data_IF_208124894002
#
_entry.id   IF_208124894002
#
_cell.length_a   1.000
_cell.length_b   1.000
_cell.length_c   1.000
_cell.angle_alpha   90.00
_cell.angle_beta   90.00
_cell.angle_gamma   90.00
#
_symmetry.space_group_name_H-M   'P 1'
#
loop_
_entity.id
_entity.type
_entity.pdbx_description
1 polymer ?
#
# COMPACT_ATOMS: atom_id res chain seq x y z
N UNK A 1 8.92 12.95 -27.43
CA UNK A 1 8.54 12.00 -26.19
C UNK A 1 9.08 12.70 -24.62
N UNK A 2 7.86 12.97 -24.16
CA UNK A 2 8.49 13.30 -22.43
C UNK A 2 8.17 12.51 -21.24
N UNK A 3 9.39 12.48 -21.04
CA UNK A 3 9.03 11.16 -19.77
C UNK A 3 8.52 11.99 -18.85
N UNK A 4 6.72 11.70 -18.07
CA UNK A 4 6.40 11.90 -16.95
C UNK A 4 7.14 11.60 -15.91
N UNK A 5 7.65 12.09 -15.45
CA UNK A 5 8.24 11.47 -13.84
C UNK A 5 7.00 11.18 -12.93
N UNK A 6 7.19 10.00 -12.59
CA UNK A 6 6.33 9.29 -11.57
C UNK A 6 7.09 9.89 -10.20
N UNK A 7 7.21 10.49 -10.13
CA UNK A 7 7.89 11.19 -8.57
C UNK A 7 6.60 10.90 -7.60
N UNK A 8 6.88 9.69 -6.69
CA UNK A 8 6.28 9.62 -5.52
C UNK A 8 5.52 10.57 -4.72
N UNK A 9 4.58 11.45 -4.10
CA UNK A 9 4.52 13.12 -3.69
C UNK A 9 5.16 13.09 -2.75
N UNK A 10 5.89 12.00 -1.88
CA UNK A 10 6.51 12.34 -0.53
C UNK A 10 8.28 12.09 -0.89
N UNK A 11 8.54 11.82 -2.01
CA UNK A 11 9.70 11.45 -1.87
C UNK A 11 10.76 12.35 -1.86
N UNK A 12 10.30 13.59 -2.55
CA UNK A 12 11.41 15.14 -2.65
C UNK A 12 11.05 16.35 -1.47
N UNK A 13 10.71 16.58 -0.03
CA UNK A 13 11.45 17.92 0.21
C UNK A 13 11.93 17.87 1.36
N UNK A 14 12.94 18.26 1.51
CA UNK A 14 13.93 18.64 2.29
C UNK A 14 13.74 19.43 3.17
N UNK A 15 13.71 19.10 4.54
CA UNK A 15 13.04 20.31 6.09
C UNK A 15 13.89 21.15 5.90
N UNK A 16 12.92 22.06 5.76
CA UNK A 16 12.72 23.38 6.61
C UNK A 16 11.56 24.44 6.85
N UNK A 17 11.24 24.54 7.66
CA UNK A 17 10.02 25.01 7.98
C UNK A 17 9.00 25.24 7.55
N UNK A 18 9.02 25.04 5.93
CA UNK A 18 7.64 25.36 5.07
C UNK A 18 6.52 23.99 5.00
N UNK A 19 5.39 24.90 4.94
CA UNK A 19 4.13 23.75 5.48
C UNK A 19 3.85 23.34 3.80
N UNK A 20 3.79 22.43 3.44
CA UNK A 20 3.39 21.70 2.77
C UNK A 20 2.23 22.15 1.69
N UNK A 21 2.91 22.43 -0.20
CA UNK A 21 2.03 23.13 -0.86
C UNK A 21 0.28 22.58 -0.60
N UNK A 22 -0.56 23.46 -0.54
CA UNK A 22 -1.73 22.93 -0.65
C UNK A 22 -2.22 21.85 -1.94
N UNK A 23 -0.77 22.51 -3.24
CA UNK A 23 -1.63 21.13 -4.45
C UNK A 23 -1.02 19.94 -3.90
N UNK A 24 0.14 19.73 -3.45
CA UNK A 24 0.93 18.39 -2.66
C UNK A 24 -0.55 18.03 -1.92
N UNK A 25 -0.75 18.69 -0.96
CA UNK A 25 -2.01 18.17 0.02
C UNK A 25 -3.29 17.40 -0.73
N UNK A 26 -3.96 18.37 -1.65
CA UNK A 26 -4.96 17.80 -2.77
C UNK A 26 -4.79 17.07 -3.69
N UNK A 27 -3.46 16.67 -3.77
CA UNK A 27 -3.02 15.47 -4.61
C UNK A 27 -2.81 14.15 -3.99
N UNK A 28 -2.44 14.55 -2.43
CA UNK A 28 -2.57 13.44 -1.89
C UNK A 28 -3.96 12.42 -1.33
N UNK A 29 -4.99 13.72 -1.03
CA UNK A 29 -6.23 13.83 -1.16
C UNK A 29 -6.90 13.13 -2.23
N UNK A 30 -7.05 13.47 -3.45
CA UNK A 30 -7.57 12.91 -4.81
C UNK A 30 -6.91 11.64 -5.24
N UNK A 31 -5.81 11.22 -4.85
CA UNK A 31 -5.32 10.14 -5.04
C UNK A 31 -5.99 8.76 -4.03
N UNK A 32 -5.69 9.17 -2.75
CA UNK A 32 -5.66 8.21 -1.95
C UNK A 32 -7.12 8.45 -1.34
N UNK A 33 -7.58 9.47 -0.71
CA UNK A 33 -8.87 9.67 -0.37
C UNK A 33 -10.50 9.93 -1.12
N UNK A 34 -9.87 9.35 -2.40
CA UNK A 34 -11.33 9.17 -3.39
C UNK A 34 -12.49 8.15 -3.13
N UNK A 35 -13.06 9.23 -3.05
CA UNK A 35 -14.58 7.68 -3.29
C UNK A 35 -14.67 7.02 -4.45
N UNK A 36 -14.91 5.76 -4.38
CA UNK A 36 -15.15 5.04 -5.40
C UNK A 36 -16.09 3.36 -5.25
N UNK A 37 -16.89 2.99 -5.83
CA UNK A 37 -17.70 1.46 -5.48
C UNK A 37 -16.35 0.34 -5.26
N UNK A 38 -16.90 -0.06 -3.78
CA UNK A 38 -15.42 -1.48 -3.41
C UNK A 38 -16.86 -2.71 -3.80
N UNK A 39 -18.05 -2.54 -4.68
CA UNK A 39 -18.42 -4.04 -5.16
C UNK A 39 -18.47 -4.66 -6.53
N UNK A 40 -18.11 -6.08 -6.44
CA UNK A 40 -18.32 -6.85 -5.18
C UNK A 40 -16.59 -6.68 -4.22
N UNK A 41 -17.54 -6.94 -3.06
CA UNK A 41 -15.86 -6.47 -1.92
C UNK A 41 -15.74 -8.24 -1.74
N UNK A 42 -13.81 -7.79 -1.24
CA UNK A 42 -13.49 -8.84 -0.43
C UNK A 42 -13.29 -8.93 0.88
N UNK A 43 -12.57 -9.27 2.04
CA UNK A 43 -12.16 -8.75 3.00
C UNK A 43 -10.22 -9.28 3.49
N UNK A 44 -9.61 -7.94 4.12
CA UNK A 44 -8.31 -8.52 4.43
C UNK A 44 -8.10 -8.01 5.66
N UNK A 45 -7.81 -9.30 6.33
CA UNK A 45 -7.14 -8.64 7.92
C UNK A 45 -6.14 -8.10 8.29
N UNK A 46 -6.37 -7.49 9.32
CA UNK A 46 -5.19 -6.30 9.68
C UNK A 46 -5.57 -6.28 10.92
N UNK A 47 -3.90 -5.85 11.62
CA UNK A 47 -3.76 -5.90 12.51
C UNK A 47 -4.58 -4.45 13.56
N UNK A 48 -5.05 -4.16 15.03
CA UNK A 48 -5.59 -3.26 15.45
C UNK A 48 -5.32 -2.08 15.53
N UNK A 49 -3.49 -1.86 15.53
CA UNK A 49 -3.09 -0.82 15.72
C UNK A 49 -3.13 -0.08 14.34
N UNK A 50 -2.98 -0.88 13.29
CA UNK A 50 -3.36 -0.31 11.66
C UNK A 50 -4.39 0.21 11.33
N UNK A 51 -5.69 -0.28 11.96
CA UNK A 51 -7.00 -0.18 11.52
C UNK A 51 -7.20 0.80 12.67
N UNK A 52 -7.08 1.41 13.51
CA UNK A 52 -6.78 2.94 14.32
C UNK A 52 -6.22 3.92 14.22
N UNK A 53 -5.03 3.67 13.31
CA UNK A 53 -4.11 4.33 12.66
C UNK A 53 -4.88 5.05 11.47
N UNK A 54 -5.47 3.94 10.31
CA UNK A 54 -6.23 4.35 9.38
C UNK A 54 -7.66 4.75 9.34
N UNK A 55 -8.42 4.69 10.36
CA UNK A 55 -9.61 5.14 11.19
C UNK A 55 -9.25 6.85 11.40
N UNK A 56 -8.12 7.20 12.18
CA UNK A 56 -7.45 8.36 12.82
C UNK A 56 -7.49 9.24 11.32
N UNK A 57 -6.65 8.59 10.18
CA UNK A 57 -6.36 9.77 9.37
C UNK A 57 -7.71 10.16 8.09
N UNK A 58 -8.88 8.54 7.69
CA UNK A 58 -9.73 8.82 7.18
C UNK A 58 -10.91 9.65 7.44
N UNK A 59 -11.16 9.70 9.14
CA UNK A 59 -12.05 10.49 9.72
C UNK A 59 -11.50 12.01 10.03
N UNK A 60 -9.83 12.23 10.16
CA UNK A 60 -9.17 13.70 10.00
C UNK A 60 -9.36 14.01 9.08
N UNK A 61 -8.76 13.80 7.35
CA UNK A 61 -8.42 14.27 6.29
C UNK A 61 -9.37 13.70 5.22
N UNK A 62 -9.95 12.41 5.35
CA UNK A 62 -10.96 12.20 4.52
C UNK A 62 -12.62 12.53 4.76
N UNK A 63 -13.03 12.92 5.85
CA UNK A 63 -14.13 13.16 5.93
C UNK A 63 -15.17 12.69 5.21
N UNK A 64 -16.48 12.64 5.01
CA UNK A 64 -17.51 12.03 4.64
C UNK A 64 -16.86 11.39 3.08
N UNK A 65 -15.87 11.84 1.98
CA UNK A 65 -15.16 12.14 1.04
C UNK A 65 -14.60 10.25 0.79
N UNK A 66 -14.50 9.70 1.75
CA UNK A 66 -13.68 8.19 1.92
C UNK A 66 -13.93 7.55 3.13
N UNK A 67 -13.61 6.09 3.09
CA UNK A 67 -13.87 5.14 3.90
C UNK A 67 -12.52 4.61 3.97
N UNK A 68 -12.28 3.77 5.15
CA UNK A 68 -10.91 2.65 4.99
C UNK A 68 -10.37 2.11 4.16
N UNK A 69 -11.75 1.22 3.35
CA UNK A 69 -11.88 0.52 2.32
C UNK A 69 -11.53 1.53 1.00
N UNK A 70 -11.93 2.30 0.84
CA UNK A 70 -10.92 3.03 -0.01
C UNK A 70 -10.11 3.43 -0.30
N UNK A 71 -9.61 4.00 1.38
CA UNK A 71 -8.16 4.63 1.33
C UNK A 71 -7.02 3.47 0.97
N UNK A 72 -7.47 2.45 1.72
CA UNK A 72 -6.49 1.40 1.85
C UNK A 72 -6.47 0.46 0.57
N UNK A 73 -7.33 0.49 -0.29
CA UNK A 73 -7.82 -0.03 -1.71
C UNK A 73 -6.83 1.13 -2.57
N UNK A 74 -7.05 2.79 -2.77
CA UNK A 74 -5.97 3.35 -3.12
C UNK A 74 -4.48 2.94 -3.23
N UNK A 75 -4.76 3.21 -2.34
CA UNK A 75 -2.96 3.26 -2.09
C UNK A 75 -2.14 1.69 -2.28
N UNK A 76 -3.30 0.67 -2.09
CA UNK A 76 -2.84 -0.67 -2.83
C UNK A 76 -2.92 -0.74 -4.24
N UNK A 77 -3.96 -0.16 -4.79
CA UNK A 77 -3.51 -0.38 -6.26
C UNK A 77 -2.70 0.49 -6.83
N UNK A 78 -2.24 1.84 -5.96
CA UNK A 78 -0.98 2.52 -6.27
C UNK A 78 0.11 1.98 -6.62
N UNK A 79 0.97 0.87 -5.40
CA UNK A 79 1.29 0.58 -5.34
C UNK A 79 1.86 -0.96 -6.45
N UNK A 80 1.00 -1.63 -6.32
CA UNK A 80 0.49 -2.48 -7.69
C UNK A 80 0.80 -2.24 -9.00
N UNK A 81 0.58 -0.85 -9.24
CA UNK A 81 0.31 -0.12 -10.38
C UNK A 81 2.23 0.81 -10.75
N UNK A 82 2.31 0.54 -9.55
CA UNK A 82 3.87 1.24 -10.12
C UNK A 82 4.70 0.24 -11.03
N UNK A 83 5.25 0.91 -12.01
CA UNK A 83 6.41 0.85 -12.63
C UNK A 83 7.67 0.26 -12.14
N UNK A 84 8.18 -0.13 -11.51
CA UNK A 84 9.62 -0.52 -10.93
C UNK A 84 8.85 -1.70 -9.69
N UNK A 85 7.46 -1.48 -9.33
CA UNK A 85 7.14 -2.58 -8.90
C UNK A 85 6.59 -3.91 -9.75
N UNK A 86 5.90 -3.94 -10.62
CA UNK A 86 4.72 -4.32 -11.61
C UNK A 86 6.46 -6.27 -11.85
N UNK A 87 7.59 -5.10 -12.38
CA UNK A 87 8.26 -5.79 -13.10
C UNK A 87 9.20 -6.91 -12.03
N UNK A 88 9.12 -6.77 -10.77
CA UNK A 88 9.57 -7.49 -9.44
C UNK A 88 8.28 -8.75 -9.36
N UNK A 89 7.44 -8.45 -9.23
CA UNK A 89 6.27 -9.39 -8.64
C UNK A 89 6.17 -10.32 -9.76
N UNK A 90 6.06 -9.93 -11.19
CA UNK A 90 6.35 -10.80 -12.41
C UNK A 90 7.51 -11.38 -12.31
N UNK A 91 8.62 -11.19 -12.26
CA UNK A 91 10.53 -12.05 -11.87
C UNK A 91 10.14 -13.04 -11.13
N UNK A 92 9.49 -12.49 -9.77
CA UNK A 92 9.32 -13.12 -8.55
C UNK A 92 7.86 -14.63 -8.83
N UNK A 93 7.31 -14.08 -9.49
CA UNK A 93 5.93 -14.97 -9.91
C UNK A 93 6.61 -16.09 -10.66
N UNK A 94 7.95 -15.86 -11.80
CA UNK A 94 8.06 -16.32 -12.46
C UNK A 94 9.15 -17.57 -11.98
N UNK A 95 9.87 -17.06 -11.09
CA UNK A 95 11.15 -17.97 -10.76
C UNK A 95 10.16 -18.84 -9.60
N UNK A 96 9.14 -18.58 -8.63
CA UNK A 96 8.79 -19.25 -8.16
C UNK A 96 8.34 -20.60 -8.84
N UNK A 97 6.96 -20.12 -10.05
CA UNK A 97 6.91 -21.25 -10.76
C UNK A 97 7.92 -22.27 -11.37
N UNK A 98 8.78 -21.75 -12.12
CA UNK A 98 10.16 -22.45 -11.63
C UNK A 98 10.12 -23.33 -11.01
N UNK A 99 10.06 -23.05 -9.95
CA UNK A 99 11.36 -23.62 -8.72
C UNK A 99 11.00 -25.29 -8.20
N UNK A 100 9.42 -25.12 -8.94
CA UNK A 100 9.14 -27.02 -9.01
C UNK A 100 9.68 -27.17 -9.52
N UNK A 101 10.32 -27.04 -10.79
CA UNK A 101 11.32 -28.12 -11.35
C UNK A 101 12.52 -27.65 -11.38
N UNK A 102 12.95 -26.44 -11.16
CA UNK A 102 14.34 -26.14 -11.01
C UNK A 102 14.70 -25.64 -9.29
N UNK A 103 15.50 -26.08 -8.58
CA UNK A 103 15.90 -25.37 -7.19
C UNK A 103 16.54 -24.29 -7.04
N UNK A 104 16.92 -23.96 -8.52
CA UNK A 104 18.08 -22.95 -8.15
C UNK A 104 17.03 -21.70 -9.01
N UNK A 105 15.98 -21.58 -9.69
CA UNK A 105 15.53 -20.49 -10.02
C UNK A 105 15.11 -19.04 -9.09
N UNK A 106 15.41 -19.58 -7.90
CA UNK A 106 15.36 -18.33 -7.35
C UNK A 106 16.09 -17.65 -6.42
N UNK A 107 17.83 -18.83 -6.97
CA UNK A 107 18.82 -18.16 -6.69
C UNK A 107 19.15 -17.20 -7.80
N UNK A 108 18.86 -16.79 -8.98
CA UNK A 108 19.17 -16.17 -9.87
C UNK A 108 18.19 -14.76 -10.27
N UNK A 109 17.28 -14.64 -9.51
CA UNK A 109 16.40 -13.36 -9.35
C UNK A 109 16.95 -11.92 -9.15
N UNK A 110 16.55 -11.49 -9.47
CA UNK A 110 17.48 -9.81 -9.55
C UNK A 110 17.50 -9.30 -7.59
N UNK A 111 18.60 -8.48 -7.13
CA UNK A 111 18.34 -8.09 -6.07
C UNK A 111 17.06 -7.12 -5.40
N UNK A 112 17.05 -6.60 -6.34
CA UNK A 112 15.75 -5.74 -5.98
C UNK A 112 14.20 -6.51 -5.91
N UNK A 113 14.28 -7.56 -6.68
CA UNK A 113 13.19 -8.23 -6.23
C UNK A 113 12.91 -9.22 -4.93
N UNK A 114 14.60 -9.77 -4.49
CA UNK A 114 15.24 -10.39 -3.48
C UNK A 114 14.75 -9.08 -2.17
N UNK A 115 15.02 -8.08 -2.18
CA UNK A 115 15.03 -6.85 -1.11
C UNK A 115 12.85 -7.04 -1.23
N UNK A 116 12.55 -6.84 -2.44
CA UNK A 116 11.11 -6.73 -2.51
C UNK A 116 10.54 -7.68 -1.99
N UNK A 117 10.90 -9.18 -2.10
CA UNK A 117 10.23 -10.15 -1.04
C UNK A 117 10.12 -9.88 0.03
N UNK A 118 11.46 -10.00 0.42
CA UNK A 118 11.82 -9.97 2.07
C UNK A 118 11.13 -8.76 3.07
N UNK A 119 10.53 -7.79 2.08
CA UNK A 119 9.92 -6.73 2.57
C UNK A 119 8.49 -6.58 2.93
N UNK A 120 8.09 -7.28 1.76
CA UNK A 120 6.49 -6.91 1.91
C UNK A 120 5.41 -8.60 1.41
N UNK A 121 6.50 -9.52 1.25
CA UNK A 121 6.00 -10.97 0.56
C UNK A 121 6.33 -11.89 1.73
N UNK A 122 7.23 -11.58 2.76
CA UNK A 122 6.96 -12.70 4.10
C UNK A 122 6.59 -13.04 4.92
N UNK A 123 5.90 -13.70 5.65
CA UNK A 123 4.84 -14.10 6.41
C UNK A 123 5.70 -13.51 7.83
N UNK A 124 5.10 -12.76 8.97
CA UNK A 124 5.87 -12.70 10.34
C UNK A 124 4.51 -13.21 11.41
N UNK A 125 3.96 -13.91 10.85
CA UNK A 125 3.40 -14.80 11.83
C UNK A 125 2.59 -13.64 12.84
N UNK A 126 2.10 -13.11 12.39
CA UNK A 126 1.20 -11.67 13.69
C UNK A 126 -0.12 -12.01 13.05
N UNK A 127 -0.96 -11.88 14.55
CA UNK A 127 -2.38 -12.51 14.39
C UNK A 127 -3.02 -10.90 13.62
N UNK A 128 -4.12 -11.25 12.34
CA UNK A 128 -4.43 -10.31 11.36
C UNK A 128 -6.43 -10.34 11.38
N UNK A 129 -6.61 -11.66 12.71
CA UNK A 129 -8.17 -11.65 12.51
C UNK A 129 -8.81 -10.80 13.27
N UNK A 130 -8.77 -9.55 13.74
CA UNK A 130 -8.73 -8.86 14.77
C UNK A 130 -10.17 -7.95 14.36
N UNK A 131 -9.56 -7.37 12.88
CA UNK A 131 -10.18 -6.51 12.24
C UNK A 131 -10.18 -7.02 10.61
N UNK A 132 -10.85 -6.56 9.87
CA UNK A 132 -11.17 -6.42 8.25
C UNK A 132 -11.08 -5.68 7.58
N UNK A 133 -10.83 -5.25 7.05
CA UNK A 133 -10.84 -3.99 5.82
C UNK A 133 -11.51 -4.53 4.16
N UNK A 134 -12.16 -3.82 3.88
CA UNK A 134 -13.32 -4.07 2.71
C UNK A 134 -12.57 -3.68 1.56
N UNK A 135 -12.06 -3.99 0.59
CA UNK A 135 -11.45 -3.94 -0.48
C UNK A 135 -12.69 -4.68 -2.02
N UNK A 136 -12.37 -3.96 -2.81
CA UNK A 136 -12.71 -4.43 -4.16
C UNK A 136 -12.17 -5.96 -4.85
N UNK A 137 -13.00 -6.53 -4.69
CA UNK A 137 -13.38 -8.54 -5.27
C UNK A 137 -12.02 -8.55 -6.31
N UNK A 138 -11.75 -7.75 -7.71
CA UNK A 138 -10.67 -7.65 -8.47
C UNK A 138 -9.22 -7.54 -7.61
N UNK A 139 -9.44 -6.19 -7.21
CA UNK A 139 -8.33 -5.69 -6.13
C UNK A 139 -7.91 -7.92 -4.77
N UNK A 140 -9.09 -7.99 -4.63
CA UNK A 140 -8.34 -9.08 -3.69
C UNK A 140 -8.14 -10.65 -4.76
N UNK A 141 -8.56 -10.64 -5.90
CA UNK A 141 -8.12 -11.57 -6.36
C UNK A 141 -6.62 -11.41 -6.77
N UNK A 142 -6.41 -10.27 -7.21
CA UNK A 142 -5.12 -10.20 -7.70
C UNK A 142 -4.16 -10.22 -6.22
N UNK A 143 -4.26 -9.52 -5.29
CA UNK A 143 -3.66 -10.02 -4.15
C UNK A 143 -3.13 -11.45 -3.72
N UNK A 144 -4.72 -11.99 -3.95
CA UNK A 144 -4.27 -13.59 -3.35
C UNK A 144 -3.54 -13.99 -4.38
N UNK A 145 -3.66 -13.41 -5.97
CA UNK A 145 -2.67 -14.65 -6.76
C UNK A 145 -1.38 -14.27 -6.35
N UNK A 146 -1.12 -13.09 -6.37
CA UNK A 146 0.44 -12.57 -5.93
C UNK A 146 1.00 -13.13 -5.15
N UNK A 147 0.10 -13.46 -4.04
CA UNK A 147 0.30 -14.61 -2.61
C UNK A 147 0.95 -15.72 -2.74
N UNK A 148 -0.02 -16.02 -3.59
CA UNK A 148 -0.11 -17.88 -3.70
C UNK A 148 1.06 -18.38 -4.90
N UNK A 149 1.66 -16.96 -5.80
CA UNK A 149 2.15 -17.45 -6.91
C UNK A 149 3.79 -17.43 -6.24
N UNK A 150 3.98 -17.03 -5.66
CA UNK A 150 5.11 -16.25 -4.94
C UNK A 150 5.51 -17.24 -3.82
N UNK A 151 4.86 -17.30 -2.70
CA UNK A 151 5.09 -18.16 -2.01
C UNK A 151 6.35 -18.06 -0.92
N UNK A 152 6.70 -16.71 -0.43
CA UNK A 152 7.47 -16.56 0.83
C UNK A 152 7.25 -17.62 1.63
N UNK A 153 8.20 -17.16 3.11
CA UNK A 153 8.03 -17.92 3.84
C UNK A 153 6.67 -17.72 4.74
N UNK A 154 5.09 -18.49 3.94
CA UNK A 154 4.26 -18.38 4.42
C UNK A 154 3.03 -16.83 4.34
N UNK A 155 3.69 -16.11 3.57
CA UNK A 155 2.56 -14.91 3.55
C UNK A 155 1.00 -14.77 3.35
N UNK A 156 0.90 -13.80 4.01
CA UNK A 156 -0.84 -13.81 4.33
C UNK A 156 -1.29 -12.66 2.67
N UNK A 157 -2.37 -12.03 2.46
CA UNK A 157 -2.65 -10.92 1.96
C UNK A 157 -2.84 -9.94 3.35
N UNK A 158 -2.81 -10.20 4.26
CA UNK A 158 -3.09 -9.46 5.40
C UNK A 158 -1.92 -8.74 5.79
N UNK A 159 -0.62 -9.90 5.93
CA UNK A 159 0.28 -9.30 5.86
C UNK A 159 1.12 -8.32 5.35
N UNK A 160 0.83 -9.04 3.73
CA UNK A 160 1.17 -8.48 2.38
C UNK A 160 0.83 -6.70 2.19
N UNK A 161 -0.55 -6.93 2.57
CA UNK A 161 -1.62 -5.38 2.36
C UNK A 161 -0.59 -4.66 3.57
N UNK A 162 -0.70 -5.09 4.86
CA UNK A 162 -0.64 -4.16 5.83
C UNK A 162 1.08 -3.61 5.86
N UNK A 163 2.27 -4.58 5.12
CA UNK A 163 3.36 -4.32 4.80
C UNK A 163 3.46 -2.62 4.00
N UNK A 164 2.92 -2.73 2.83
CA UNK A 164 2.73 -1.79 2.09
C UNK A 164 2.02 -0.39 2.86
N UNK A 165 0.78 -0.77 3.20
CA UNK A 165 0.32 0.43 3.92
C UNK A 165 1.28 0.86 5.27
N UNK A 166 2.04 0.12 6.13
CA UNK A 166 2.95 0.67 6.53
C UNK A 166 3.98 1.32 5.97
N UNK A 167 4.38 1.18 4.57
CA UNK A 167 5.44 2.11 3.69
C UNK A 167 5.02 3.00 3.48
N UNK A 168 3.47 3.24 2.55
CA UNK A 168 2.87 4.30 2.74
C UNK A 168 2.98 5.38 3.63
N UNK A 169 2.28 4.93 5.12
CA UNK A 169 1.78 5.87 5.94
C UNK A 169 3.15 6.56 6.83
N UNK A 170 4.68 5.44 6.42
CA UNK A 170 6.15 6.19 6.70
C UNK A 170 6.49 7.31 6.31
N UNK A 171 6.09 6.93 4.86
CA UNK A 171 6.78 7.73 3.97
C UNK A 171 5.95 9.13 3.78
N UNK A 172 4.81 8.88 3.69
CA UNK A 172 3.68 9.81 4.30
C UNK A 172 3.67 10.58 5.54
N UNK A 173 4.35 10.44 6.36
CA UNK A 173 4.06 10.57 8.04
C UNK A 173 3.81 12.36 8.29
N UNK A 174 4.64 13.18 8.04
CA UNK A 174 5.09 14.48 8.11
C UNK A 174 3.90 15.44 7.00
N UNK A 175 3.31 14.72 5.87
CA UNK A 175 2.67 15.18 5.15
C UNK A 175 0.97 14.59 5.75
N UNK A 176 0.55 13.51 6.07
CA UNK A 176 -0.40 13.38 7.32
C UNK A 176 -0.59 14.21 8.06
N UNK A 177 0.41 14.45 8.78
CA UNK A 177 0.15 15.33 10.53
C UNK A 177 -0.18 16.98 9.99
N UNK A 178 0.78 17.22 9.21
CA UNK A 178 0.73 18.24 8.86
C UNK A 178 -0.96 18.63 8.35
N UNK A 179 -1.77 17.86 7.24
CA UNK A 179 -3.51 17.85 6.91
C UNK A 179 -4.08 17.63 8.06
N UNK A 180 -3.62 16.69 8.98
CA UNK A 180 -4.07 16.28 10.48
C UNK A 180 -4.59 17.64 11.15
N UNK A 181 -2.98 18.19 11.18
CA UNK A 181 -3.58 19.57 12.06
C UNK A 181 -4.21 20.43 11.25
N UNK A 182 -4.29 21.07 10.12
CA UNK A 182 -4.62 21.87 9.44
C UNK A 182 -6.12 21.45 9.66
N UNK A 183 -6.65 20.25 9.62
CA UNK A 183 -7.95 19.80 9.36
C UNK A 183 -8.95 20.52 10.79
N UNK A 184 -7.81 20.14 12.01
CA UNK A 184 -8.13 20.46 13.43
C UNK A 184 -8.34 21.91 13.17
N UNK A 185 -7.13 22.92 12.19
CA UNK A 185 -7.64 24.47 12.80
C UNK A 185 -8.70 25.00 11.96
N UNK A 186 -8.97 24.14 10.66
CA UNK A 186 -10.26 24.95 10.28
C UNK A 186 -11.44 24.86 10.84
N UNK A 187 -12.04 23.83 11.62
CA UNK A 187 -12.99 23.40 12.61
C UNK A 187 -13.33 24.09 13.96
N UNK A 188 -12.59 25.26 14.19
CA UNK A 188 -12.63 26.15 15.43
C UNK A 188 -13.01 27.39 14.23
#
# INVERSE_FOLDING_TARGET
MTAKNNANPGAEIKVDGTSYPDEVKRSYQETFLTRHNLKPYKYVGCTMSLWQRLKRIVTNIGGERASVGMYVQNIVAYHLEDEDVKPLIAELSAASCLSDTDSKAMDGISLEAKKYQAKYLMGDMVNRKEREIYISGELGKRLKRIVLDIDGDRPTMGSYVEAILIEHLDACADLINEMTNDSKRNTV
#
